data_IF_730451602627
#
_entry.id   IF_730451602627
#
_cell.length_a   1.000
_cell.length_b   1.000
_cell.length_c   1.000
_cell.angle_alpha   90.00
_cell.angle_beta   90.00
_cell.angle_gamma   90.00
#
_symmetry.space_group_name_H-M   'P 1'
#
loop_
_entity.id
_entity.type
_entity.pdbx_description
1 polymer ?
#
# COMPACT_ATOMS: atom_id res chain seq x y z
N UNK A 1 5.18 -16.74 -0.96
CA UNK A 1 6.01 -16.15 -0.95
C UNK A 1 7.41 -16.03 -0.29
N UNK A 2 8.61 -16.50 -1.00
CA UNK A 2 9.97 -16.48 -0.19
C UNK A 2 10.49 -14.91 0.45
N UNK A 3 10.91 -14.77 1.58
CA UNK A 3 11.45 -13.72 2.03
C UNK A 3 12.28 -12.91 0.70
N UNK A 4 12.89 -13.19 0.05
CA UNK A 4 13.83 -12.93 -0.32
C UNK A 4 12.80 -11.84 -1.60
N UNK A 5 12.05 -12.96 -2.50
CA UNK A 5 11.16 -12.25 -3.51
C UNK A 5 9.87 -11.15 -3.17
N UNK A 6 9.68 -11.36 -1.67
CA UNK A 6 8.73 -10.09 -1.39
C UNK A 6 10.08 -9.17 -0.97
N UNK A 7 11.12 -8.91 -0.94
CA UNK A 7 12.00 -7.94 -0.57
C UNK A 7 12.03 -7.50 -2.30
N UNK A 8 12.61 -8.47 -3.21
CA UNK A 8 12.46 -7.66 -4.87
C UNK A 8 11.12 -6.90 -4.69
N UNK A 9 10.18 -7.54 -4.79
CA UNK A 9 8.54 -6.76 -4.90
C UNK A 9 8.74 -5.49 -4.75
N UNK A 10 9.20 -5.12 -2.77
CA UNK A 10 9.06 -4.20 -2.27
C UNK A 10 10.09 -3.08 -2.75
N UNK A 11 11.18 -3.64 -3.25
CA UNK A 11 11.73 -2.38 -4.17
C UNK A 11 11.07 -2.02 -5.39
N UNK A 12 10.82 -3.38 -6.27
CA UNK A 12 9.70 -2.30 -7.31
C UNK A 12 8.89 -1.75 -7.13
N UNK A 13 8.09 -1.67 -6.04
CA UNK A 13 7.04 -1.04 -5.52
C UNK A 13 7.27 0.29 -5.23
N UNK A 14 8.94 0.32 -4.61
CA UNK A 14 9.30 1.86 -4.23
C UNK A 14 9.50 2.54 -5.19
N UNK A 15 10.08 1.87 -5.95
CA UNK A 15 10.32 2.82 -7.10
C UNK A 15 8.86 3.50 -7.66
N UNK A 16 8.26 2.64 -8.21
CA UNK A 16 6.81 2.86 -8.58
C UNK A 16 6.01 4.33 -7.42
N UNK A 17 5.81 4.22 -5.92
CA UNK A 17 5.66 4.82 -5.11
C UNK A 17 6.54 6.12 -5.14
N UNK A 18 7.92 5.87 -5.56
CA UNK A 18 8.56 7.35 -5.45
C UNK A 18 8.02 8.30 -6.62
N UNK A 19 8.17 7.51 -7.53
CA UNK A 19 8.07 8.47 -9.11
C UNK A 19 6.35 8.76 -8.57
N UNK A 20 5.59 8.27 -8.57
CA UNK A 20 3.29 8.57 -7.91
C UNK A 20 3.72 9.62 -7.09
N UNK A 21 5.01 9.95 -6.03
CA UNK A 21 5.06 10.94 -5.10
C UNK A 21 5.39 12.18 -5.75
N UNK A 22 6.39 11.92 -6.76
CA UNK A 22 7.00 13.37 -7.46
C UNK A 22 6.25 13.42 -8.65
N UNK A 23 4.89 12.80 -9.20
CA UNK A 23 3.98 13.55 -10.05
C UNK A 23 3.00 13.88 -9.14
N UNK A 24 2.38 13.37 -8.21
CA UNK A 24 1.93 14.40 -7.32
C UNK A 24 2.02 15.58 -6.84
N UNK A 25 3.52 15.67 -6.58
CA UNK A 25 3.88 16.96 -6.28
C UNK A 25 4.13 18.15 -7.43
N UNK A 26 4.44 17.25 -8.18
CA UNK A 26 4.81 18.39 -9.60
C UNK A 26 3.24 18.48 -10.26
N UNK A 27 2.71 17.99 -10.64
CA UNK A 27 1.35 17.64 -11.59
C UNK A 27 -0.20 18.26 -10.57
N UNK A 28 -0.19 17.72 -9.81
CA UNK A 28 -1.38 17.46 -8.99
C UNK A 28 -1.20 18.61 -7.73
N UNK A 29 -0.28 19.40 -7.77
CA UNK A 29 0.74 20.37 -6.84
C UNK A 29 0.76 19.71 -5.21
N UNK A 30 1.06 18.72 -4.92
CA UNK A 30 0.48 18.27 -3.54
C UNK A 30 1.92 18.52 -2.65
N UNK A 31 1.77 19.25 -1.84
CA UNK A 31 3.29 19.55 -0.80
C UNK A 31 3.35 18.13 0.37
N UNK A 32 4.69 17.81 0.00
CA UNK A 32 5.30 16.68 0.92
C UNK A 32 4.47 16.79 2.32
N UNK A 33 4.15 17.64 3.06
CA UNK A 33 3.06 18.34 4.13
C UNK A 33 2.09 17.29 4.20
N UNK A 34 0.93 17.71 3.04
CA UNK A 34 -0.24 17.11 2.70
C UNK A 34 -0.15 15.70 2.28
N UNK A 35 0.77 15.48 1.90
CA UNK A 35 0.84 13.82 1.50
C UNK A 35 1.12 13.45 2.87
N UNK A 36 1.83 13.55 3.90
CA UNK A 36 2.38 13.05 5.17
C UNK A 36 1.85 13.19 5.85
N UNK A 37 0.26 13.90 6.40
CA UNK A 37 -0.80 14.17 6.81
C UNK A 37 -1.99 13.41 6.54
N UNK A 38 -1.53 13.16 5.05
CA UNK A 38 -2.84 11.94 4.57
C UNK A 38 -2.54 10.81 5.09
N UNK A 39 -1.19 10.58 4.93
CA UNK A 39 -1.11 8.61 4.89
C UNK A 39 -0.16 8.40 5.83
N UNK A 40 -0.23 9.62 6.98
CA UNK A 40 0.76 9.09 8.17
C UNK A 40 1.87 9.31 8.18
N UNK A 41 2.63 9.14 6.97
CA UNK A 41 4.15 8.75 6.54
C UNK A 41 5.24 10.31 6.91
N UNK A 42 5.84 10.10 7.75
CA UNK A 42 7.18 11.15 7.81
C UNK A 42 7.41 11.60 6.68
N UNK A 43 7.52 13.36 6.46
CA UNK A 43 8.08 13.81 5.07
C UNK A 43 9.59 13.05 4.89
N UNK A 44 10.29 13.35 6.37
CA UNK A 44 11.92 12.54 5.89
C UNK A 44 11.59 11.13 4.91
N UNK A 45 10.94 10.31 5.43
CA UNK A 45 10.53 9.17 4.77
C UNK A 45 9.95 9.37 3.35
N UNK A 46 9.04 9.75 3.26
CA UNK A 46 8.34 10.90 1.16
C UNK A 46 9.68 10.94 1.12
N UNK A 47 10.87 11.69 1.48
CA UNK A 47 11.86 11.78 0.45
C UNK A 47 12.89 10.90 0.25
N UNK A 48 13.02 9.74 1.22
CA UNK A 48 13.92 8.67 1.05
C UNK A 48 13.37 7.62 0.08
N UNK A 49 12.02 7.59 0.21
CA UNK A 49 11.02 7.03 -1.34
C UNK A 49 11.18 7.31 -2.16
N UNK A 50 10.93 9.15 -2.36
CA UNK A 50 11.18 9.62 -4.10
C UNK A 50 12.50 9.40 -4.28
N UNK A 51 13.72 9.21 -3.35
CA UNK A 51 15.17 8.95 -3.67
C UNK A 51 15.41 7.49 -3.37
N UNK A 52 14.70 6.57 -3.94
CA UNK A 52 15.26 5.10 -3.38
C UNK A 52 16.17 4.91 -3.81
N UNK A 53 16.78 5.31 -5.41
CA UNK A 53 17.97 5.20 -5.70
C UNK A 53 19.27 5.80 -4.90
N UNK A 54 19.27 6.67 -3.68
CA UNK A 54 19.92 6.80 -3.05
C UNK A 54 20.37 6.49 -1.78
N UNK A 55 18.86 6.48 -1.62
CA UNK A 55 18.55 5.70 0.29
C UNK A 55 18.82 4.49 0.26
N UNK A 56 18.37 3.51 -0.51
CA UNK A 56 18.13 1.88 -0.97
C UNK A 56 17.49 1.48 0.31
N UNK A 57 16.07 1.93 0.58
CA UNK A 57 15.73 1.78 1.39
C UNK A 57 13.96 1.75 1.17
N UNK A 58 13.70 -0.13 0.92
CA UNK A 58 12.08 0.10 0.13
C UNK A 58 11.51 0.02 1.46
N UNK A 59 10.24 0.28 0.97
CA UNK A 59 9.17 0.42 1.60
C UNK A 59 8.67 -1.10 2.20
N UNK A 60 7.81 -1.01 3.04
CA UNK A 60 7.37 -2.39 3.78
C UNK A 60 5.77 -2.21 3.41
N UNK A 61 5.22 -3.47 3.89
CA UNK A 61 3.80 -3.23 3.78
C UNK A 61 3.06 -2.57 4.98
N UNK A 62 3.50 -2.32 5.65
CA UNK A 62 2.52 -1.08 6.41
C UNK A 62 2.67 0.04 5.54
N UNK A 63 3.69 0.78 5.15
CA UNK A 63 4.15 1.46 4.38
C UNK A 63 3.15 2.13 3.09
N UNK A 64 2.94 0.75 2.40
CA UNK A 64 2.29 0.13 1.18
C UNK A 64 0.63 0.44 1.30
N UNK A 65 -0.01 -0.66 2.59
CA UNK A 65 -0.91 0.04 3.16
C UNK A 65 -1.45 1.24 3.68
N UNK A 66 -0.43 2.26 4.40
CA UNK A 66 -0.69 3.06 4.58
C UNK A 66 -0.75 4.61 3.11
N UNK A 67 -0.35 3.66 2.12
CA UNK A 67 -0.43 4.75 0.68
C UNK A 67 -1.51 4.36 0.28
N UNK A 68 -1.79 2.73 0.09
CA UNK A 68 -3.49 2.30 -0.57
C UNK A 68 -4.64 2.77 0.18
N UNK A 69 -4.74 3.18 1.18
CA UNK A 69 -5.91 3.29 1.87
C UNK A 69 -5.89 4.81 2.47
N UNK A 70 -4.51 5.51 2.14
CA UNK A 70 -5.15 6.80 1.79
C UNK A 70 -5.41 7.65 0.49
N UNK A 71 -4.81 6.82 -0.40
CA UNK A 71 -5.55 6.93 -1.75
C UNK A 71 -4.07 7.53 -2.31
N UNK A 72 -3.13 7.79 -1.76
CA UNK A 72 -2.23 7.92 -3.21
C UNK A 72 -2.13 7.13 -4.18
N UNK A 73 -2.30 5.52 -3.85
CA UNK A 73 -1.80 5.08 -5.28
C UNK A 73 -3.22 4.26 -4.96
N UNK A 74 -3.30 3.15 -6.02
CA UNK A 74 -4.26 2.34 -5.75
C UNK A 74 -3.38 0.70 -6.21
N UNK A 75 -4.43 -0.61 -6.03
CA UNK A 75 -3.69 -1.91 -6.44
C UNK A 75 -3.71 -1.84 -7.77
N UNK A 76 -4.64 -1.06 -8.08
CA UNK A 76 -4.91 -0.84 -10.12
C UNK A 76 -3.62 -0.28 -10.72
N UNK A 77 -3.11 0.67 -10.15
CA UNK A 77 -2.38 1.40 -10.09
C UNK A 77 -1.00 0.66 -9.99
N UNK A 78 -0.46 0.10 -8.94
CA UNK A 78 0.81 -0.93 -8.95
C UNK A 78 0.74 -2.23 -10.01
N UNK A 79 -0.83 -2.65 -10.58
CA UNK A 79 -0.56 -4.18 -11.08
C UNK A 79 0.04 -3.17 -12.41
N UNK A 80 -0.51 -2.06 -12.69
CA UNK A 80 -0.18 -1.47 -13.93
C UNK A 80 1.24 -0.94 -14.59
N UNK A 81 1.87 -0.36 -12.95
CA UNK A 81 2.79 0.44 -13.06
C UNK A 81 4.01 -0.31 -13.29
N UNK A 82 3.94 -1.59 -12.22
CA UNK A 82 4.76 -2.59 -11.95
C UNK A 82 4.95 -3.54 -12.60
N UNK A 83 6.19 -4.43 -13.16
CA UNK A 83 6.50 -5.14 -13.91
C UNK A 83 6.58 -6.62 -12.99
N UNK A 84 4.94 -7.45 -12.60
CA UNK A 84 4.86 -8.24 -11.70
C UNK A 84 4.72 -9.16 -12.74
N UNK A 85 4.92 -10.30 -11.57
CA UNK A 85 5.09 -12.12 -12.13
C UNK A 85 3.78 -12.23 -11.72
N UNK A 86 2.76 -13.61 -12.00
CA UNK A 86 1.98 -14.01 -11.50
C UNK A 86 1.83 -14.27 -9.95
N UNK A 87 2.72 -14.66 -9.25
CA UNK A 87 2.86 -14.68 -8.11
C UNK A 87 3.20 -13.33 -7.03
N UNK A 88 3.77 -12.12 -7.55
CA UNK A 88 3.21 -10.63 -6.93
C UNK A 88 2.33 -10.58 -7.32
N UNK A 89 2.02 -10.41 -8.61
CA UNK A 89 0.31 -10.47 -8.81
C UNK A 89 -0.70 -10.32 -8.01
N UNK A 90 -0.63 -11.92 -7.35
CA UNK A 90 -1.35 -12.23 -6.79
C UNK A 90 -1.48 -12.15 -5.36
N UNK A 91 -0.37 -12.04 -5.07
CA UNK A 91 -0.14 -11.07 -3.62
C UNK A 91 -0.83 -9.72 -3.44
N UNK A 92 0.03 -8.77 -4.38
CA UNK A 92 -0.93 -7.56 -4.73
C UNK A 92 -1.90 -7.60 -4.57
N UNK A 93 -2.82 -8.17 -5.63
CA UNK A 93 -4.37 -8.45 -5.28
C UNK A 93 -4.82 -8.43 -3.51
N UNK A 94 -4.00 -9.69 -2.92
CA UNK A 94 -4.97 -9.75 -2.04
C UNK A 94 -4.84 -8.44 -0.62
N UNK A 95 -3.72 -7.23 -0.81
CA UNK A 95 -3.88 -6.16 -0.43
C UNK A 95 -5.43 -5.37 -0.92
N UNK A 96 -6.03 -5.52 -1.76
CA UNK A 96 -7.29 -4.83 -2.57
C UNK A 96 -8.16 -4.40 -1.10
N UNK A 97 -7.81 -4.88 -0.24
CA UNK A 97 -8.57 -4.46 1.31
C UNK A 97 -8.53 -3.34 1.76
N UNK A 98 -7.14 -3.15 1.60
CA UNK A 98 -6.37 -1.75 2.13
C UNK A 98 -7.22 -0.42 1.44
N UNK A 99 -7.87 -0.48 0.23
CA UNK A 99 -8.93 0.28 -0.85
C UNK A 99 -9.92 0.47 0.12
N UNK A 100 -11.00 -0.32 0.83
CA UNK A 100 -12.13 -0.23 0.98
C UNK A 100 -12.52 0.08 2.86
N UNK A 101 -12.55 1.52 2.27
CA UNK A 101 -12.44 2.48 3.72
C UNK A 101 -13.20 1.93 4.30
N UNK A 102 -14.67 0.82 4.43
CA UNK A 102 -15.75 0.89 5.06
C UNK A 102 -15.17 -0.55 5.78
N UNK A 103 -14.47 -1.81 5.30
CA UNK A 103 -13.77 -2.66 5.74
C UNK A 103 -12.93 -2.60 7.05
N UNK A 104 -12.01 -1.24 6.15
CA UNK A 104 -10.56 -0.41 7.28
C UNK A 104 -11.65 -0.64 8.39
N UNK A 105 -12.40 -0.03 8.59
CA UNK A 105 -13.01 0.92 9.94
C UNK A 105 -13.80 -0.33 10.90
N UNK A 106 -14.39 -1.17 10.20
CA UNK A 106 -14.79 -2.46 10.46
C UNK A 106 -13.17 -3.42 11.30
N UNK A 107 -12.51 -3.64 10.42
CA UNK A 107 -11.39 -4.35 10.83
C UNK A 107 -10.15 -3.30 11.97
N UNK A 108 -10.63 -2.52 11.91
CA UNK A 108 -9.94 -0.99 12.93
C UNK A 108 -10.84 -1.33 14.25
N UNK A 109 -12.11 -1.45 14.23
CA UNK A 109 -12.88 -1.57 15.44
C UNK A 109 -12.57 -3.17 16.22
N UNK A 110 -12.89 -3.95 15.46
CA UNK A 110 -11.99 -5.45 15.56
C UNK A 110 -10.85 -5.27 16.07
N UNK A 111 -10.10 -4.78 15.79
CA UNK A 111 -8.90 -4.97 16.17
C UNK A 111 -8.71 -4.25 17.67
N UNK A 112 -9.78 -3.29 17.84
CA UNK A 112 -9.23 -2.60 18.70
C UNK A 112 -10.45 -3.24 19.98
N UNK A 113 -11.76 -3.89 19.49
CA UNK A 113 -12.46 -4.89 20.65
C UNK A 113 -11.25 -6.38 21.36
N UNK A 114 -10.74 -6.26 20.03
CA UNK A 114 -9.48 -7.58 20.36
C UNK A 114 -10.09 -8.99 19.81
N UNK A 115 -10.46 -8.65 18.73
CA UNK A 115 -11.08 -9.95 17.67
C UNK A 115 -10.42 -10.11 16.55
N UNK A 116 -10.17 -11.26 16.29
CA UNK A 116 -9.06 -12.11 15.42
C UNK A 116 -9.33 -11.68 14.50
N UNK A 117 -8.77 -10.32 13.69
CA UNK A 117 -8.86 -9.94 12.04
C UNK A 117 -8.82 -10.78 11.09
N UNK A 118 -7.95 -11.79 11.05
CA UNK A 118 -8.54 -12.84 10.37
C UNK A 118 -9.16 -13.63 10.25
N UNK A 119 -9.69 -14.16 10.77
CA UNK A 119 -11.21 -14.70 11.06
C UNK A 119 -12.30 -13.30 10.37
N UNK A 120 -11.97 -12.10 11.04
CA UNK A 120 -13.09 -11.19 9.91
C UNK A 120 -12.89 -10.97 8.63
N UNK A 121 -11.64 -10.91 8.22
CA UNK A 121 -11.32 -10.82 6.74
C UNK A 121 -11.55 -12.26 5.83
N UNK A 122 -11.64 -13.24 7.04
CA UNK A 122 -12.11 -14.75 6.08
C UNK A 122 -13.57 -14.53 5.95
N UNK A 123 -14.58 -14.03 6.72
CA UNK A 123 -15.97 -14.08 6.67
C UNK A 123 -16.66 -13.11 5.76
N UNK A 124 -15.55 -11.89 5.43
CA UNK A 124 -16.51 -11.03 4.99
C UNK A 124 -16.07 -11.89 3.13
N UNK A 125 -15.05 -12.09 3.04
CA UNK A 125 -14.56 -13.10 1.80
C UNK A 125 -15.41 -13.48 1.51
N UNK A 126 -15.68 -14.48 2.48
CA UNK A 126 -17.40 -15.28 2.19
C UNK A 126 -18.76 -15.13 1.97
N UNK A 127 -18.70 -13.78 2.64
CA UNK A 127 -19.97 -13.03 1.95
C UNK A 127 -19.67 -12.48 0.55
N UNK A 128 -18.74 -11.93 0.04
CA UNK A 128 -18.31 -11.25 -1.45
C UNK A 128 -18.75 -12.29 -2.55
N UNK A 129 -18.33 -13.92 -1.84
CA UNK A 129 -18.43 -15.11 -2.74
C UNK A 129 -19.09 -15.39 -3.00
N UNK A 130 -20.86 -15.06 -2.48
CA UNK A 130 -21.79 -16.09 -2.34
C UNK A 130 -23.20 -14.64 -2.93
N UNK A 131 -22.13 -13.50 -3.68
CA UNK A 131 -22.93 -12.44 -4.59
C UNK A 131 -23.28 -13.01 -5.75
#
# INVERSE_FOLDING_TARGET
MRKNELKLLFEKITVFVGNTLIYKGKVERWTDKEISEKCGIPQNRLTEIKNFKKYNRPINETFLAAFIGSGIVSISEIQKGVDLNQAEDKYIGTLKFYEDKKLRKEVTAAFDDGIDVIELIRLERERRGKG
#
